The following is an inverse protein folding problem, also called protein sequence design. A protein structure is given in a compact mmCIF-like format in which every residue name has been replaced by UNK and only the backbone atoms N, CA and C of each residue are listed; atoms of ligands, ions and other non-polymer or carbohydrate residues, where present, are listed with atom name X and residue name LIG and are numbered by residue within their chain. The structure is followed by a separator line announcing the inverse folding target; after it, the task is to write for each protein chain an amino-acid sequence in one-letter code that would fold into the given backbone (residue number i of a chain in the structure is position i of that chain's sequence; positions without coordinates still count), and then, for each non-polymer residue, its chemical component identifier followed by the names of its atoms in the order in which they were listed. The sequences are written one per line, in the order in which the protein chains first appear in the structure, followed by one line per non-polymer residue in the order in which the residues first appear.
data_IF_719270654106
#
_entry.id   IF_719270654106
#
_cell.length_a   1.000
_cell.length_b   1.000
_cell.length_c   1.000
_cell.angle_alpha   90.00
_cell.angle_beta   90.00
_cell.angle_gamma   90.00
#
_symmetry.space_group_name_H-M   'P 1'
#
loop_
_entity.id
_entity.type
_entity.pdbx_description
1 polymer ?
#
# COMPACT_ATOMS: atom_id res chain seq x y z
N UNK A 1 -5.28 -9.19 16.90
CA UNK A 1 -5.50 -9.34 15.27
C UNK A 1 -4.81 -9.58 14.66
N UNK A 2 -4.31 -10.57 13.63
CA UNK A 2 -3.38 -9.99 12.65
C UNK A 2 -4.14 -10.04 11.46
N UNK A 3 -3.14 -9.03 10.64
CA UNK A 3 -3.47 -8.74 9.39
C UNK A 3 -2.63 -9.61 8.74
N UNK A 4 -3.50 -9.99 7.79
CA UNK A 4 -2.52 -11.19 7.00
C UNK A 4 -2.79 -10.93 5.36
N UNK A 5 -4.02 -9.86 5.03
CA UNK A 5 -4.00 -9.83 3.31
C UNK A 5 -4.46 -8.28 3.48
N UNK A 6 -3.98 -7.34 1.91
CA UNK A 6 -4.22 -6.31 1.65
C UNK A 6 -5.02 -6.45 0.40
N UNK A 7 -5.91 -5.58 0.13
CA UNK A 7 -5.83 -5.13 -1.02
C UNK A 7 -5.46 -3.54 -1.79
N UNK A 8 -5.05 -3.28 -2.68
CA UNK A 8 -5.00 -1.94 -3.36
C UNK A 8 -5.83 -2.02 -4.61
N UNK A 9 -6.63 -0.81 -4.59
CA UNK A 9 -7.51 -1.02 -5.54
C UNK A 9 -7.11 0.84 -6.22
N UNK A 10 -7.10 0.88 -7.32
CA UNK A 10 -6.06 1.64 -8.39
C UNK A 10 -7.55 2.24 -8.91
N UNK A 11 -7.83 3.50 -8.70
CA UNK A 11 -9.07 4.63 -8.98
C UNK A 11 -8.00 5.33 -10.12
N UNK A 12 -8.38 5.39 -11.28
CA UNK A 12 -7.59 6.37 -12.27
C UNK A 12 -8.80 7.69 -11.84
N UNK A 13 -8.09 9.21 -11.97
CA UNK A 13 -9.20 10.01 -11.74
C UNK A 13 -8.07 11.30 -12.84
N UNK A 14 -8.97 11.65 -13.45
CA UNK A 14 -8.96 13.31 -13.35
C UNK A 14 -8.76 14.40 -12.50
N UNK A 15 -8.01 15.39 -12.39
CA UNK A 15 -7.83 16.38 -11.78
C UNK A 15 -8.67 17.03 -11.27
N UNK A 16 -10.09 17.44 -11.68
CA UNK A 16 -11.19 17.83 -11.46
C UNK A 16 -11.91 16.87 -10.90
N UNK A 17 -11.88 15.48 -10.74
CA UNK A 17 -12.86 14.66 -10.21
C UNK A 17 -11.97 13.89 -8.66
N UNK A 18 -11.17 14.63 -8.28
CA UNK A 18 -10.51 13.92 -7.46
C UNK A 18 -11.04 13.62 -5.85
N UNK A 19 -11.78 15.11 -5.66
CA UNK A 19 -12.00 15.99 -4.69
C UNK A 19 -13.78 15.30 -4.40
N UNK A 20 -14.36 14.88 -5.42
CA UNK A 20 -15.61 14.20 -5.46
C UNK A 20 -15.56 12.88 -5.52
N UNK A 21 -14.27 12.04 -5.91
CA UNK A 21 -14.26 11.00 -5.60
C UNK A 21 -13.72 10.66 -4.35
N UNK A 22 -12.52 11.38 -3.52
CA UNK A 22 -12.15 11.85 -2.24
C UNK A 22 -13.66 11.34 -1.21
N UNK A 23 -14.50 12.24 -1.26
CA UNK A 23 -15.70 12.64 -0.75
C UNK A 23 -16.35 11.10 -0.61
N UNK A 24 -16.70 10.35 -1.60
CA UNK A 24 -17.25 9.33 -1.80
C UNK A 24 -16.72 8.11 -1.27
N UNK A 25 -14.82 8.40 -1.83
CA UNK A 25 -14.34 7.20 -0.91
C UNK A 25 -14.20 7.36 0.71
N UNK A 26 -14.92 8.31 1.06
CA UNK A 26 -14.96 8.63 2.80
C UNK A 26 -16.18 7.66 3.10
N UNK A 27 -17.10 7.49 2.92
CA UNK A 27 -18.14 7.29 2.87
C UNK A 27 -17.63 5.27 3.02
N UNK A 28 -17.41 5.37 1.81
CA UNK A 28 -17.24 3.71 1.30
C UNK A 28 -16.09 3.25 2.37
N UNK A 29 -15.16 4.00 2.61
CA UNK A 29 -14.46 3.27 3.24
C UNK A 29 -14.46 2.90 4.38
N UNK A 30 -15.19 3.85 5.50
CA UNK A 30 -16.30 3.49 6.32
C UNK A 30 -17.34 2.51 6.61
N UNK A 31 -17.86 2.23 4.95
CA UNK A 31 -18.72 1.45 4.77
C UNK A 31 -18.48 -0.29 4.54
N UNK A 32 -17.23 -0.17 4.20
CA UNK A 32 -16.09 -1.31 4.33
C UNK A 32 -15.89 -2.02 5.81
N UNK A 33 -15.55 -0.64 6.71
CA UNK A 33 -14.94 -0.86 7.81
C UNK A 33 -16.09 -1.93 8.14
N UNK A 34 -17.62 -1.16 8.56
CA UNK A 34 -18.51 -1.57 8.89
C UNK A 34 -19.09 -3.10 8.80
N UNK A 35 -18.83 -3.62 7.36
CA UNK A 35 -19.96 -4.51 7.02
C UNK A 35 -19.01 -5.25 5.74
N UNK A 36 -17.82 -5.49 5.87
CA UNK A 36 -17.43 -6.15 5.40
C UNK A 36 -16.14 -6.75 6.05
N UNK A 37 -15.97 -6.73 7.06
CA UNK A 37 -15.04 -6.72 8.44
C UNK A 37 -13.43 -6.96 7.73
N UNK A 38 -12.95 -5.31 6.98
CA UNK A 38 -11.83 -4.86 6.67
C UNK A 38 -11.93 -4.50 8.22
N UNK A 39 -10.45 -4.66 8.66
CA UNK A 39 -9.50 -4.21 10.30
C UNK A 39 -9.68 -2.76 9.78
N UNK A 40 -8.99 -2.25 8.37
CA UNK A 40 -8.81 -0.91 8.33
C UNK A 40 -8.76 -0.45 7.09
N UNK A 41 -9.48 0.63 6.66
CA UNK A 41 -9.08 1.03 5.06
C UNK A 41 -9.19 2.75 5.54
N UNK A 42 -8.37 3.12 4.36
CA UNK A 42 -7.72 4.38 4.00
C UNK A 42 -7.53 4.34 2.66
N UNK A 43 -7.34 5.66 1.76
CA UNK A 43 -7.20 6.45 0.65
C UNK A 43 -6.20 7.32 -0.18
N UNK A 44 -5.96 7.34 -0.28
CA UNK A 44 -4.56 8.68 -0.73
C UNK A 44 -4.24 8.67 -1.98
N UNK A 45 -3.74 10.31 -2.46
CA UNK A 45 -3.98 10.50 -3.92
C UNK A 45 -2.04 10.25 -3.96
N UNK A 46 -1.99 9.34 -5.14
CA UNK A 46 -0.69 9.72 -6.14
C UNK A 46 0.12 11.07 -6.23
N UNK A 47 0.73 11.36 -5.58
CA UNK A 47 1.48 12.43 -5.73
C UNK A 47 2.98 12.39 -6.40
N UNK A 48 3.74 10.96 -6.10
CA UNK A 48 4.78 10.90 -7.58
C UNK A 48 4.45 8.78 -7.89
N UNK A 49 5.47 8.81 -8.86
CA UNK A 49 5.11 7.59 -9.28
C UNK A 49 4.60 7.39 -10.77
N UNK A 50 4.17 6.14 -11.59
CA UNK A 50 3.74 6.09 -12.66
C UNK A 50 1.94 6.29 -13.03
N UNK A 51 1.52 6.28 -11.57
CA UNK A 51 -0.03 6.47 -11.61
C UNK A 51 0.15 7.97 -11.16
N UNK A 52 0.43 8.59 -11.19
CA UNK A 52 0.40 10.03 -10.60
C UNK A 52 -0.60 10.48 -10.85
N UNK A 53 -1.25 11.00 -9.94
CA UNK A 53 -2.74 11.48 -9.89
C UNK A 53 -3.83 11.03 -9.85
N UNK A 54 -3.49 9.70 -9.86
CA UNK A 54 -4.81 8.30 -9.58
C UNK A 54 -4.96 8.23 -7.93
N UNK A 55 -5.96 8.15 -7.09
CA UNK A 55 -5.99 7.55 -5.97
C UNK A 55 -6.22 6.10 -5.91
N UNK A 56 -5.31 5.98 -4.65
CA UNK A 56 -5.56 4.31 -4.46
C UNK A 56 -6.56 3.91 -2.81
N UNK A 57 -7.12 3.58 -2.97
CA UNK A 57 -7.70 2.50 -1.93
C UNK A 57 -6.97 1.12 -1.44
N UNK A 58 -6.87 1.38 0.38
CA UNK A 58 -5.51 0.35 0.21
C UNK A 58 -6.79 -0.13 1.61
N UNK A 59 -6.86 -1.39 1.60
CA UNK A 59 -7.95 -2.18 2.79
C UNK A 59 -7.34 -3.09 3.46
N UNK A 60 -7.35 -3.71 4.50
CA UNK A 60 -6.92 -4.33 5.13
C UNK A 60 -7.40 -5.56 5.99
N UNK A 61 -7.26 -6.78 5.50
CA UNK A 61 -7.62 -8.05 6.02
C UNK A 61 -7.50 -9.18 6.81
N UNK A 62 -8.01 -9.80 7.67
CA UNK A 62 -7.44 -10.84 8.51
C UNK A 62 -7.50 -12.33 7.72
N UNK A 63 -8.87 -12.17 6.72
CA UNK A 63 -8.65 -13.82 5.75
C UNK A 63 -8.74 -13.12 4.69
N UNK A 64 -9.04 -14.30 3.66
CA UNK A 64 -9.05 -14.06 2.01
C UNK A 64 -10.84 -14.35 2.31
N UNK A 65 -11.77 -14.59 2.84
CA UNK A 65 -13.17 -14.64 3.27
C UNK A 65 -13.69 -13.32 3.48
N UNK A 66 -12.70 -12.67 3.97
CA UNK A 66 -13.08 -10.95 4.59
C UNK A 66 -12.95 -10.10 2.83
N UNK A 67 -11.85 -10.44 2.78
CA UNK A 67 -11.03 -9.97 1.00
C UNK A 67 -12.36 -10.10 0.18
N UNK A 68 -12.69 -11.69 -0.01
CA UNK A 68 -14.28 -11.92 -1.53
C UNK A 68 -15.62 -11.19 -0.66
N UNK A 69 -15.87 -11.03 1.01
CA UNK A 69 -17.05 -10.18 1.03
C UNK A 69 -16.75 -8.38 1.10
N UNK A 70 -15.75 -8.20 0.86
CA UNK A 70 -15.35 -6.80 0.42
C UNK A 70 -15.15 -6.28 -1.05
N UNK A 71 -15.68 -7.24 -2.19
CA UNK A 71 -15.98 -7.25 -3.11
C UNK A 71 -17.41 -7.66 -3.00
N UNK A 72 -18.24 -8.27 -3.09
CA UNK A 72 -19.35 -8.15 -2.78
C UNK A 72 -20.18 -6.89 -2.23
N UNK A 73 -19.01 -6.46 -1.51
CA UNK A 73 -19.62 -5.05 -0.65
C UNK A 73 -19.34 -4.04 -1.74
N UNK A 74 -18.29 -4.08 -2.24
CA UNK A 74 -17.96 -2.92 -3.76
C UNK A 74 -19.19 -2.89 -4.25
N UNK A 75 -19.56 -4.02 -4.99
CA UNK A 75 -20.74 -4.63 -6.11
C UNK A 75 -22.07 -4.20 -5.80
N UNK A 76 -22.37 -4.02 -4.18
CA UNK A 76 -23.40 -3.42 -3.57
C UNK A 76 -23.79 -2.04 -3.20
N UNK A 77 -22.74 -1.32 -3.57
CA UNK A 77 -22.03 -0.21 -2.90
C UNK A 77 -22.68 0.84 -3.84
N UNK A 78 -23.82 1.90 -3.37
CA UNK A 78 -24.04 3.00 -4.23
C UNK A 78 -23.27 3.80 -4.04
N UNK A 79 -21.99 4.25 -3.08
CA UNK A 79 -21.02 5.20 -3.26
C UNK A 79 -19.68 4.73 -4.49
N UNK A 80 -19.74 3.27 -4.49
CA UNK A 80 -18.84 3.05 -5.35
C UNK A 80 -19.25 2.95 -6.88
N UNK A 81 -20.49 2.50 -7.09
CA UNK A 81 -20.95 2.68 -8.12
C UNK A 81 -20.98 4.48 -8.74
N UNK A 82 -21.05 5.03 -8.20
CA UNK A 82 -21.17 6.78 -8.12
C UNK A 82 -19.73 7.00 -8.42
N UNK A 83 -18.42 6.32 -8.05
CA UNK A 83 -17.30 6.52 -8.30
C UNK A 83 -17.36 5.48 -9.59
N UNK A 84 -17.43 4.85 -9.73
CA UNK A 84 -16.72 4.24 -10.98
C UNK A 84 -17.74 5.07 -12.34
N UNK A 85 -19.01 5.48 -12.60
CA UNK A 85 -19.41 6.34 -13.07
C UNK A 85 -18.63 7.46 -13.26
N UNK A 86 -17.60 8.24 -12.52
CA UNK A 86 -16.90 9.31 -12.27
C UNK A 86 -15.97 9.09 -13.21
N UNK A 87 -15.40 8.09 -13.11
CA UNK A 87 -14.31 7.25 -13.63
C UNK A 87 -13.47 6.71 -14.88
N UNK A 88 -15.08 6.39 -15.17
CA UNK A 88 -14.39 5.84 -16.38
C UNK A 88 -13.90 4.52 -16.15
N UNK A 89 -15.13 3.58 -15.74
CA UNK A 89 -15.36 2.29 -14.87
C UNK A 89 -14.26 0.91 -15.23
N UNK A 90 -13.88 0.53 -16.70
CA UNK A 90 -13.35 -0.29 -17.30
C UNK A 90 -10.97 0.01 -16.94
N UNK A 91 -11.37 1.09 -16.55
CA UNK A 91 -9.79 1.22 -15.58
C UNK A 91 -9.35 0.75 -14.49
N UNK A 92 -10.91 1.01 -13.11
CA UNK A 92 -10.51 0.00 -12.07
C UNK A 92 -9.88 -1.14 -11.99
N UNK A 93 -8.26 -1.50 -11.26
CA UNK A 93 -7.70 -2.57 -11.27
C UNK A 93 -7.66 -2.65 -9.02
N UNK A 94 -7.86 -3.92 -9.05
CA UNK A 94 -7.69 -4.54 -7.53
C UNK A 94 -6.25 -5.62 -7.26
N UNK A 95 -5.42 -5.21 -6.95
CA UNK A 95 -4.49 -6.22 -6.51
C UNK A 95 -4.63 -6.89 -5.26
N UNK A 96 -4.32 -8.12 -5.19
CA UNK A 96 -4.25 -8.59 -3.30
C UNK A 96 -3.36 -9.07 -3.22
N UNK A 97 -2.96 -8.73 -1.74
CA UNK A 97 -1.04 -8.71 -1.19
C UNK A 97 -2.00 -9.60 -0.21
N UNK A 98 -0.89 -10.66 0.45
CA UNK A 98 -0.79 -11.60 1.31
C UNK A 98 1.13 -11.18 2.26
N UNK A 99 0.49 -10.54 3.11
CA UNK A 99 1.49 -9.97 4.44
C UNK A 99 2.99 -10.85 4.67
N UNK A 100 3.99 -10.90 4.25
CA UNK A 100 5.02 -11.68 4.88
C UNK A 100 5.40 -11.02 6.36
N UNK A 101 5.88 -11.76 7.21
CA UNK A 101 5.81 -11.09 8.75
C UNK A 101 7.65 -11.18 8.29
N UNK A 102 7.54 -9.83 9.18
CA UNK A 102 8.83 -8.92 9.52
C UNK A 102 9.24 -8.28 10.51
N UNK A 103 10.30 -8.22 11.30
CA UNK A 103 10.45 -7.63 12.30
C UNK A 103 11.10 -6.46 12.86
N UNK A 104 9.66 -5.58 12.47
CA UNK A 104 9.27 -3.92 12.09
C UNK A 104 8.67 -3.95 13.45
N UNK A 105 9.51 -3.08 14.45
CA UNK A 105 8.60 -2.19 15.62
C UNK A 105 8.00 -1.12 15.37
N UNK A 106 6.27 -1.44 15.15
CA UNK A 106 5.63 0.37 14.69
C UNK A 106 5.50 1.11 15.95
N UNK A 107 5.86 2.21 15.42
CA UNK A 107 5.54 3.71 15.93
C UNK A 107 4.18 3.82 15.90
N UNK A 108 3.64 3.02 17.32
CA UNK A 108 1.72 3.09 17.30
C UNK A 108 0.89 4.93 17.31
N UNK A 109 1.50 5.66 17.44
CA UNK A 109 0.66 7.04 18.03
C UNK A 109 0.84 8.21 17.03
N UNK A 110 1.33 7.64 15.95
CA UNK A 110 1.14 8.78 14.68
C UNK A 110 0.87 8.36 13.69
N UNK A 111 -0.38 9.12 13.36
CA UNK A 111 -1.46 8.83 11.92
C UNK A 111 0.01 9.05 10.93
N UNK A 112 -0.12 8.37 9.92
CA UNK A 112 0.87 8.89 8.67
C UNK A 112 0.27 9.79 7.76
N UNK A 113 0.84 10.77 7.09
CA UNK A 113 0.31 11.35 6.35
C UNK A 113 1.02 11.27 4.90
N UNK A 114 2.16 10.36 4.33
CA UNK A 114 2.68 9.54 3.76
C UNK A 114 2.89 8.08 3.57
N UNK A 115 2.59 7.23 2.09
CA UNK A 115 2.92 5.83 2.24
C UNK A 115 3.88 6.06 1.03
N UNK A 116 5.19 5.72 0.91
CA UNK A 116 5.99 5.20 0.37
C UNK A 116 6.10 3.76 -0.51
N UNK A 117 4.95 3.66 -1.10
CA UNK A 117 5.24 1.92 -2.09
C UNK A 117 6.05 1.67 -2.80
N UNK A 118 7.10 0.48 -3.21
CA UNK A 118 7.97 -0.39 -3.85
C UNK A 118 7.61 -1.31 -4.20
N UNK A 119 7.38 -1.69 -5.27
CA UNK A 119 6.62 -3.03 -5.72
C UNK A 119 7.62 -3.81 -6.70
N UNK A 120 8.50 -4.52 -7.03
CA UNK A 120 8.86 -5.57 -7.69
C UNK A 120 9.03 -6.64 -7.61
N UNK A 121 10.21 -7.67 -8.26
CA UNK A 121 10.24 -8.85 -8.20
C UNK A 121 11.83 -9.41 -7.60
N UNK A 122 11.75 -10.65 -7.11
CA UNK A 122 12.94 -11.12 -6.49
C UNK A 122 14.12 -11.83 -7.50
N UNK A 123 14.97 -11.74 -7.66
CA UNK A 123 16.05 -12.18 -8.68
C UNK A 123 17.26 -12.36 -7.66
N UNK A 124 17.57 -13.69 -8.29
CA UNK A 124 19.05 -14.52 -7.51
C UNK A 124 18.38 -14.82 -6.24
N UNK A 125 17.51 -14.74 -5.49
CA UNK A 125 17.08 -14.73 -3.95
C UNK A 125 16.04 -15.84 -3.41
N UNK A 126 15.67 -16.58 -2.94
CA UNK A 126 14.36 -17.06 -2.22
C UNK A 126 13.87 -15.84 -1.56
N UNK A 127 12.38 -16.09 -1.49
CA UNK A 127 11.58 -15.37 -0.66
C UNK A 127 11.89 -15.60 0.76
N UNK A 128 12.28 -16.72 1.53
CA UNK A 128 12.91 -16.92 2.28
C UNK A 128 14.22 -15.61 3.03
N UNK A 129 15.05 -16.11 2.23
CA UNK A 129 16.36 -15.12 2.85
C UNK A 129 16.04 -13.58 2.02
N UNK A 130 15.30 -13.48 1.19
CA UNK A 130 14.64 -11.73 1.07
C UNK A 130 14.21 -11.30 2.31
N UNK A 131 13.13 -12.40 2.85
CA UNK A 131 12.66 -11.73 4.26
C UNK A 131 13.38 -11.64 5.38
N UNK A 132 14.64 -12.41 5.09
CA UNK A 132 15.95 -12.39 6.21
C UNK A 132 16.53 -11.25 6.27
N UNK A 133 16.92 -10.56 4.57
CA UNK A 133 17.58 -9.28 4.31
C UNK A 133 16.98 -8.07 4.47
N UNK A 134 15.56 -8.44 4.38
CA UNK A 134 14.65 -6.99 4.96
C UNK A 134 14.63 -6.91 6.26
N UNK A 135 14.60 -8.13 7.13
CA UNK A 135 14.61 -7.58 8.96
C UNK A 135 15.83 -7.19 9.00
N UNK A 136 16.99 -7.85 8.52
CA UNK A 136 18.53 -7.03 8.64
C UNK A 136 18.31 -5.32 8.26
N UNK A 137 17.28 -4.86 8.37
CA UNK A 137 17.11 -3.37 7.88
C UNK A 137 16.19 -2.66 8.12
N UNK A 138 15.38 -3.29 8.69
CA UNK A 138 14.18 -2.76 9.42
C UNK A 138 15.07 -1.66 10.42
N UNK A 139 15.44 -1.91 11.43
CA UNK A 139 16.18 -0.79 12.23
C UNK A 139 16.25 0.80 11.62
N UNK A 140 17.15 0.25 10.14
CA UNK A 140 17.89 1.50 9.45
C UNK A 140 16.33 2.44 9.06
N UNK A 141 14.79 2.34 8.80
CA UNK A 141 14.04 2.43 8.57
C UNK A 141 13.31 3.03 9.84
N UNK A 142 13.27 1.96 11.04
CA UNK A 142 12.42 3.11 11.91
C UNK A 142 14.00 4.06 12.61
N UNK A 143 15.02 3.92 12.88
CA UNK A 143 15.59 4.68 13.27
C UNK A 143 15.77 6.17 12.21
N UNK A 144 15.22 6.20 11.21
CA UNK A 144 15.31 7.38 10.48
C UNK A 144 14.16 8.23 10.42
N UNK A 145 13.20 7.09 10.81
CA UNK A 145 11.75 8.06 10.80
C UNK A 145 10.63 7.36 10.46
N UNK A 146 10.49 6.22 9.76
CA UNK A 146 9.45 5.45 9.52
C UNK A 146 8.55 5.24 10.66
N UNK A 147 7.18 5.20 10.83
CA UNK A 147 5.89 5.03 10.98
C UNK A 147 5.69 3.56 11.55
N UNK A 148 5.60 2.76 10.01
CA UNK A 148 5.34 1.57 9.99
C UNK A 148 5.83 0.82 8.87
N UNK A 149 6.55 -0.51 8.80
CA UNK A 149 6.84 -1.17 7.61
C UNK A 149 6.21 -2.60 7.55
N UNK A 150 5.33 -2.31 5.98
CA UNK A 150 5.04 -3.87 5.59
C UNK A 150 5.54 -4.41 4.78
N UNK A 151 5.90 -5.92 4.46
CA UNK A 151 6.06 -6.45 3.78
C UNK A 151 5.09 -7.28 2.99
N UNK A 152 4.67 -7.26 1.45
CA UNK A 152 3.45 -8.38 0.88
C UNK A 152 3.77 -8.85 -0.25
N UNK A 153 3.27 -10.27 -0.63
CA UNK A 153 3.37 -10.83 -2.35
C UNK A 153 2.51 -10.47 -2.75
N UNK A 154 2.29 -9.82 -4.01
CA UNK A 154 1.04 -9.65 -4.54
C UNK A 154 0.93 -11.35 -4.98
N UNK A 155 -0.35 -11.67 -4.93
CA UNK A 155 -1.06 -12.61 -4.87
C UNK A 155 -2.26 -12.74 -6.64
N UNK A 156 -2.90 -11.83 -6.38
CA UNK A 156 -3.70 -11.94 -8.49
C UNK A 156 -3.69 -10.01 -8.14
N UNK A 157 -3.67 -10.27 -9.23
CA UNK A 157 -3.66 -8.77 -9.97
C UNK A 157 -3.15 -8.06 -11.22
N UNK A 158 -2.75 -7.08 -11.45
CA UNK A 158 -2.13 -6.76 -12.71
C UNK A 158 -0.42 -7.04 -12.57
N UNK A 159 0.19 -7.71 -11.70
CA UNK A 159 1.32 -7.93 -11.88
C UNK A 159 1.76 -9.18 -10.68
N UNK A 160 1.02 -9.79 -10.55
CA UNK A 160 1.15 -11.37 -9.79
C UNK A 160 2.77 -11.68 -9.58
N UNK A 161 2.99 -12.69 -8.45
CA UNK A 161 4.40 -12.69 -7.48
C UNK A 161 5.04 -11.25 -7.93
N UNK A 162 4.85 -10.19 -7.98
CA UNK A 162 5.73 -9.08 -7.20
C UNK A 162 5.29 -9.01 -5.72
N UNK A 163 6.64 -8.40 -5.12
CA UNK A 163 6.86 -7.81 -4.11
C UNK A 163 6.61 -6.48 -3.27
N UNK A 164 5.57 -6.32 -2.64
CA UNK A 164 5.40 -4.73 -2.19
C UNK A 164 5.99 -4.31 -0.89
N UNK A 165 6.80 -3.50 -0.67
CA UNK A 165 7.45 -2.94 0.40
C UNK A 165 6.31 -2.05 0.57
N UNK A 166 6.07 -1.54 1.72
CA UNK A 166 4.75 -0.03 1.77
C UNK A 166 5.56 0.20 3.10
N UNK A 167 5.79 1.39 3.26
CA UNK A 167 6.69 2.16 4.49
C UNK A 167 5.91 3.61 5.04
N UNK A 168 4.83 4.19 5.95
CA UNK A 168 4.85 5.19 6.13
C UNK A 168 5.37 6.46 7.13
N UNK A 169 4.88 7.48 6.72
CA UNK A 169 5.65 8.35 7.09
C UNK A 169 5.16 9.52 7.58
N UNK A 170 5.20 10.65 8.63
CA UNK A 170 4.85 11.85 8.86
C UNK A 170 4.65 13.21 8.25
N UNK A 171 5.67 12.79 7.20
CA UNK A 171 6.16 14.23 6.91
C UNK A 171 7.12 13.52 5.53
N UNK A 172 7.43 14.50 4.37
CA UNK A 172 8.09 14.50 3.54
C UNK A 172 9.83 14.79 3.61
N UNK A 173 9.91 15.41 4.92
CA UNK A 173 11.27 15.66 5.64
C UNK A 173 11.68 13.73 6.15
N UNK A 174 10.67 13.43 6.72
CA UNK A 174 10.96 12.45 7.37
C UNK A 174 11.78 10.85 6.55
N UNK A 175 10.60 11.24 5.08
CA UNK A 175 11.29 10.47 3.99
C UNK A 175 12.05 10.40 3.26
N UNK A 176 12.72 11.98 3.02
CA UNK A 176 13.65 12.22 2.62
C UNK A 176 15.24 11.86 3.68
N UNK A 177 14.83 12.19 5.04
CA UNK A 177 16.05 11.86 6.04
C UNK A 177 15.92 9.86 5.72
N UNK A 178 14.94 9.56 5.79
CA UNK A 178 15.41 8.32 5.61
C UNK A 178 15.41 7.75 4.54
N UNK A 179 15.26 8.15 3.00
CA UNK A 179 16.03 7.78 1.59
C UNK A 179 17.52 8.28 2.15
N UNK A 180 17.86 8.90 2.34
CA UNK A 180 19.46 9.50 2.83
C UNK A 180 20.34 8.65 3.15
N UNK A 181 19.55 7.91 4.74
CA UNK A 181 20.04 6.83 5.48
C UNK A 181 20.20 5.88 4.61
N UNK A 182 19.32 5.16 4.34
CA UNK A 182 19.02 4.04 3.39
C UNK A 182 20.43 4.51 2.20
N UNK A 183 20.77 5.03 1.31
CA UNK A 183 21.29 5.54 0.19
C UNK A 183 23.05 4.78 1.37
N UNK A 184 23.39 5.31 2.60
CA UNK A 184 24.52 5.28 3.05
C UNK A 184 24.90 3.79 3.94
N UNK A 185 23.49 2.61 3.93
CA UNK A 185 23.36 1.21 4.42
C UNK A 185 23.93 0.41 3.16
N UNK A 186 24.69 -0.38 3.71
CA UNK A 186 25.29 -0.91 2.66
C UNK A 186 24.70 -2.86 2.97
N UNK A 187 23.47 -2.64 3.68
CA UNK A 187 22.58 -3.91 3.96
C UNK A 187 21.63 -4.16 3.05
N UNK A 188 21.01 -2.44 3.26
CA UNK A 188 19.92 -2.17 2.05
C UNK A 188 20.24 -2.14 0.76
N UNK A 189 21.42 -1.69 0.41
CA UNK A 189 22.60 -1.71 -0.98
C UNK A 189 22.30 -3.05 -1.34
N UNK A 190 22.52 -3.85 -0.91
CA UNK A 190 22.59 -5.62 -1.08
C UNK A 190 21.14 -6.21 -1.14
N UNK A 191 20.37 -5.44 -0.25
CA UNK A 191 18.44 -6.05 -0.69
C UNK A 191 18.30 -5.73 -1.69
N UNK A 192 18.69 -4.56 -2.47
CA UNK A 192 18.19 -3.27 -3.42
C UNK A 192 18.94 -4.22 -4.87
N UNK A 193 20.17 -5.12 -4.86
CA UNK A 193 20.24 -5.98 -5.95
C UNK A 193 19.48 -6.72 -6.38
N UNK A 194 18.53 -7.52 -5.39
CA UNK A 194 17.96 -8.73 -5.76
C UNK A 194 16.36 -8.37 -5.72
N UNK A 195 16.09 -6.57 -5.74
CA UNK A 195 14.78 -6.62 -5.53
C UNK A 195 15.04 -5.63 -7.06
N UNK A 196 13.82 -6.20 -8.36
CA UNK A 196 14.48 -5.72 -9.58
C UNK A 196 13.30 -5.46 -10.08
N UNK A 197 13.02 -4.64 -11.22
CA UNK A 197 11.71 -4.07 -11.86
C UNK A 197 11.03 -3.18 -11.39
N UNK A 198 11.82 -2.41 -10.14
CA UNK A 198 10.76 -1.42 -9.34
C UNK A 198 9.86 -0.64 -9.94
N UNK A 199 8.54 -0.45 -9.31
CA UNK A 199 7.90 0.61 -9.07
C UNK A 199 7.93 1.05 -8.11
N UNK A 200 8.01 2.40 -8.33
CA UNK A 200 7.97 2.89 -7.02
C UNK A 200 6.72 4.16 -6.68
N UNK A 201 5.87 4.31 -5.79
CA UNK A 201 4.57 5.00 -5.54
C UNK A 201 4.54 5.72 -4.39
N UNK A 202 4.72 7.19 -4.58
CA UNK A 202 4.11 8.04 -3.43
C UNK A 202 3.12 8.74 -2.90
N UNK A 203 2.32 7.68 -2.09
CA UNK A 203 0.98 8.58 -1.57
C UNK A 203 0.84 9.55 -0.75
N UNK A 204 0.37 10.21 -0.68
CA UNK A 204 -0.22 11.44 0.09
C UNK A 204 -1.67 10.61 1.03
N UNK A 205 -2.32 10.73 2.15
CA UNK A 205 -3.27 10.28 2.50
C UNK A 205 -4.10 11.19 2.53
N UNK A 206 -5.37 10.79 2.28
CA UNK A 206 -6.61 12.22 2.20
C UNK A 206 -7.29 11.33 3.44
N UNK A 207 -7.62 10.15 3.44
CA UNK A 207 -9.07 10.13 4.49
C UNK A 207 -8.70 8.68 5.36
#
# INVERSE_FOLDING_TARGET
MSINHMTITKLPCRPEQIYNVADLLIYFASDLEKNSNSIFTTFGKVISGQDSGDLLLLSMFQSMDDVEQSFERMDESDHFAKIQKIQDSDKTITDIYSFLEINFVELALKQPFYIALSSGYLEGITEAEFVNSVNNVTSAFSDSGALTMRLAKCLIGARPDTYLFGVTFNSLSCLNENAFALAQNSKYHKLSTHFTGQNKTLLKFLG
#
